data_IF_778008265643
#
_entry.id   IF_778008265643
#
_cell.length_a   1.000
_cell.length_b   1.000
_cell.length_c   1.000
_cell.angle_alpha   90.00
_cell.angle_beta   90.00
_cell.angle_gamma   90.00
#
_symmetry.space_group_name_H-M   'P 1'
#
loop_
_entity.id
_entity.type
_entity.pdbx_description
1 polymer ?
#
# COMPACT_ATOMS: atom_id res chain seq x y z
N UNK A 1 -8.58 15.21 -11.47
CA UNK A 1 -7.74 14.09 -11.70
C UNK A 1 -8.26 13.47 -12.40
N UNK A 2 -7.34 12.88 -13.52
CA UNK A 2 -8.01 11.67 -14.21
C UNK A 2 -7.24 10.09 -13.95
N UNK A 3 -6.92 9.33 -13.56
CA UNK A 3 -5.99 8.15 -13.19
C UNK A 3 -6.86 6.90 -14.47
N UNK A 4 -6.19 6.51 -15.86
CA UNK A 4 -6.18 5.61 -16.69
C UNK A 4 -5.35 4.69 -16.54
N UNK A 5 -6.24 3.37 -16.91
CA UNK A 5 -5.25 1.87 -16.82
C UNK A 5 -5.43 1.12 -17.92
N UNK A 6 -4.61 0.19 -18.24
CA UNK A 6 -5.09 -0.73 -19.04
C UNK A 6 -6.46 -1.44 -18.69
N UNK A 7 -6.19 -1.79 -16.92
CA UNK A 7 -7.65 -2.08 -16.43
C UNK A 7 -7.32 -1.65 -15.20
N UNK A 8 -8.88 -1.00 -14.45
CA UNK A 8 -9.36 -0.69 -13.00
C UNK A 8 -9.75 -2.15 -12.32
N UNK A 9 -9.32 -2.37 -11.27
CA UNK A 9 -9.55 -3.60 -10.71
C UNK A 9 -10.13 -2.46 -9.12
N UNK A 10 -11.72 -2.75 -9.31
CA UNK A 10 -12.01 -1.93 -8.22
C UNK A 10 -12.51 -2.81 -6.54
N UNK A 11 -12.72 -3.93 -6.73
CA UNK A 11 -12.85 -5.12 -5.66
C UNK A 11 -14.43 -4.97 -5.22
N UNK A 12 -15.14 -4.03 -5.73
CA UNK A 12 -16.31 -4.48 -5.68
C UNK A 12 -17.26 -5.31 -6.87
N UNK A 13 -18.33 -6.22 -5.92
CA UNK A 13 -18.90 -7.14 -6.52
C UNK A 13 -20.26 -6.45 -7.59
N UNK A 14 -20.51 -5.31 -7.37
CA UNK A 14 -21.01 -4.74 -8.06
C UNK A 14 -20.97 -3.51 -9.55
N UNK A 15 -19.34 -3.90 -9.57
CA UNK A 15 -18.40 -2.91 -10.60
C UNK A 15 -17.59 -4.23 -11.10
N UNK A 16 -16.90 -4.65 -10.02
CA UNK A 16 -15.76 -5.85 -11.05
C UNK A 16 -14.81 -5.32 -11.36
N UNK A 17 -14.44 -5.85 -12.62
CA UNK A 17 -12.90 -5.08 -13.10
C UNK A 17 -13.44 -4.37 -14.62
N UNK A 18 -12.78 -3.58 -14.71
CA UNK A 18 -12.87 -2.60 -15.86
C UNK A 18 -11.73 -2.52 -16.99
N UNK A 19 -11.81 -3.15 -18.08
CA UNK A 19 -10.60 -3.03 -18.99
C UNK A 19 -11.09 -1.59 -19.61
N UNK A 20 -9.84 -1.08 -20.20
CA UNK A 20 -9.19 0.31 -20.70
C UNK A 20 -10.22 1.37 -19.64
N UNK A 21 -9.89 1.47 -18.19
CA UNK A 21 -10.64 1.66 -17.08
C UNK A 21 -10.40 2.88 -16.99
N UNK A 22 -10.97 4.13 -16.21
CA UNK A 22 -10.83 5.24 -15.61
C UNK A 22 -11.06 5.61 -14.47
N UNK A 23 -10.41 6.39 -12.91
CA UNK A 23 -10.80 6.70 -11.99
C UNK A 23 -11.02 8.28 -11.87
N UNK A 24 -11.97 8.93 -11.42
CA UNK A 24 -11.76 10.30 -11.53
C UNK A 24 -11.99 10.60 -10.17
N UNK A 25 -10.69 11.69 -9.92
CA UNK A 25 -10.60 11.95 -8.48
C UNK A 25 -11.19 13.19 -8.28
N UNK A 26 -11.48 13.89 -7.41
CA UNK A 26 -11.45 15.18 -6.76
C UNK A 26 -11.40 15.41 -5.48
N UNK A 27 -9.80 15.97 -5.46
CA UNK A 27 -9.58 15.96 -3.88
C UNK A 27 -8.73 14.83 -3.49
N UNK A 28 -9.63 14.27 -2.18
CA UNK A 28 -9.20 12.77 -1.99
C UNK A 28 -10.41 12.57 -1.97
N UNK A 29 -11.09 12.21 -2.41
CA UNK A 29 -11.94 11.69 -3.28
C UNK A 29 -12.43 10.99 -4.53
N UNK A 30 -12.89 9.49 -4.44
CA UNK A 30 -12.92 9.05 -5.67
C UNK A 30 -14.69 9.68 -6.19
N UNK A 31 -14.92 10.31 -7.27
CA UNK A 31 -15.81 10.72 -8.02
C UNK A 31 -16.28 10.16 -8.65
N UNK A 32 -16.12 9.36 -9.41
CA UNK A 32 -16.55 8.53 -10.62
C UNK A 32 -15.19 7.42 -10.96
N UNK A 33 -15.93 5.78 -11.67
CA UNK A 33 -15.30 5.16 -12.28
C UNK A 33 -15.50 4.37 -13.09
N UNK A 34 -15.04 4.39 -14.20
CA UNK A 34 -15.81 3.66 -15.51
C UNK A 34 -14.56 3.75 -16.32
N UNK A 35 -15.49 3.19 -17.86
CA UNK A 35 -14.70 3.52 -18.96
C UNK A 35 -13.91 4.53 -19.41
N UNK A 36 -12.63 4.58 -19.51
CA UNK A 36 -11.56 5.70 -20.08
C UNK A 36 -12.43 6.87 -20.96
N UNK A 37 -13.22 6.01 -22.01
CA UNK A 37 -13.87 7.31 -23.07
C UNK A 37 -14.95 7.88 -22.50
N UNK A 38 -15.72 7.18 -21.58
CA UNK A 38 -16.87 8.10 -21.19
C UNK A 38 -16.35 9.12 -20.03
N UNK A 39 -15.72 8.31 -19.17
CA UNK A 39 -14.91 9.60 -18.41
C UNK A 39 -13.80 10.72 -18.91
N UNK A 40 -13.07 10.65 -19.85
CA UNK A 40 -12.65 11.62 -20.18
C UNK A 40 -13.62 12.81 -21.23
N UNK A 41 -14.42 12.08 -21.71
CA UNK A 41 -15.63 12.62 -22.91
C UNK A 41 -16.17 13.47 -21.82
N UNK A 42 -16.55 13.24 -20.39
CA UNK A 42 -17.73 14.10 -19.50
C UNK A 42 -16.72 14.82 -18.83
N UNK A 43 -15.71 14.75 -18.71
CA UNK A 43 -14.40 15.55 -17.57
C UNK A 43 -13.03 15.98 -18.39
N UNK A 44 -13.41 17.31 -19.87
CA UNK A 44 -12.40 17.05 -20.88
C UNK A 44 -11.42 18.13 -20.13
N UNK A 45 -11.34 18.82 -19.37
CA UNK A 45 -10.50 19.92 -18.64
C UNK A 45 -9.84 19.31 -17.78
N UNK A 46 -9.82 17.92 -17.02
CA UNK A 46 -9.26 17.16 -15.74
C UNK A 46 -7.89 16.96 -16.20
N UNK A 47 -6.64 17.03 -15.75
CA UNK A 47 -5.60 16.36 -15.80
C UNK A 47 -5.54 15.27 -15.53
N UNK A 48 -5.15 14.09 -16.80
CA UNK A 48 -5.13 12.78 -17.11
C UNK A 48 -4.02 12.40 -16.84
N UNK A 49 -3.59 10.99 -16.16
CA UNK A 49 -2.11 10.40 -16.18
C UNK A 49 -2.59 8.94 -16.89
N UNK A 50 -1.95 8.67 -17.76
CA UNK A 50 -2.30 7.44 -18.24
C UNK A 50 -0.73 6.38 -18.31
N UNK A 51 -1.77 5.26 -17.91
CA UNK A 51 -1.05 4.24 -17.35
C UNK A 51 -1.38 2.68 -18.33
N UNK A 52 -1.44 2.74 -19.78
CA UNK A 52 -1.81 1.85 -20.48
C UNK A 52 -1.80 0.66 -20.54
N UNK A 53 -0.40 -0.06 -19.39
CA UNK A 53 0.03 -1.21 -19.40
C UNK A 53 -0.33 -1.73 -17.84
N UNK A 54 -0.96 -0.81 -16.86
CA UNK A 54 -0.68 -1.22 -15.97
C UNK A 54 -2.24 -1.55 -15.65
N UNK A 55 -2.77 -2.10 -14.02
CA UNK A 55 -3.58 -2.43 -13.41
C UNK A 55 -3.64 -1.07 -12.35
N UNK A 56 -5.14 -0.32 -12.33
CA UNK A 56 -5.53 0.65 -11.26
C UNK A 56 -6.00 0.10 -9.94
N UNK A 57 -5.73 0.17 -9.10
CA UNK A 57 -6.50 -0.88 -7.93
C UNK A 57 -6.47 0.41 -6.71
N UNK A 58 -7.44 -0.31 -5.43
CA UNK A 58 -6.87 0.34 -4.48
C UNK A 58 -5.62 0.02 -4.07
N UNK A 59 -5.35 0.97 -3.03
CA UNK A 59 -3.84 0.94 -2.09
C UNK A 59 -3.93 -0.57 -1.47
N UNK A 60 -3.04 -1.43 -1.38
CA UNK A 60 -2.56 -2.74 -0.05
C UNK A 60 -3.23 -1.67 1.18
N UNK A 61 -3.78 -2.36 1.76
CA UNK A 61 -3.93 -1.91 3.58
C UNK A 61 -2.93 -3.18 4.16
N UNK A 62 -2.23 -2.86 5.04
CA UNK A 62 -1.54 -3.13 5.84
C UNK A 62 -2.13 -3.08 6.95
N UNK A 63 -2.80 -4.31 7.41
CA UNK A 63 -3.45 -4.59 8.78
C UNK A 63 -2.83 -4.72 10.09
N UNK A 64 -1.70 -4.63 9.75
CA UNK A 64 -0.82 -5.46 11.38
C UNK A 64 0.80 -5.33 10.67
N UNK A 65 1.69 -4.34 11.27
CA UNK A 65 3.22 -4.37 11.37
C UNK A 65 3.62 -3.95 12.43
N UNK A 66 5.17 -4.36 12.82
CA UNK A 66 6.09 -2.97 13.72
C UNK A 66 6.95 -2.45 12.53
N UNK A 67 6.66 -1.35 12.23
CA UNK A 67 7.61 -0.56 11.49
C UNK A 67 9.05 -0.48 12.06
N UNK A 68 9.65 -0.40 13.38
CA UNK A 68 10.51 -0.81 13.50
C UNK A 68 11.53 -2.14 13.20
N UNK A 69 10.93 -3.03 12.90
CA UNK A 69 11.44 -4.19 12.58
C UNK A 69 12.04 -4.29 11.27
N UNK A 70 11.61 -3.26 10.47
CA UNK A 70 12.70 -2.88 9.61
C UNK A 70 14.20 -3.20 9.60
N UNK A 71 14.71 -2.52 10.80
CA UNK A 71 16.18 -2.15 10.82
C UNK A 71 16.58 -4.04 11.08
N UNK A 72 15.89 -4.68 11.86
CA UNK A 72 15.92 -6.23 12.26
C UNK A 72 16.22 -6.83 11.18
N UNK A 73 15.57 -6.64 9.79
CA UNK A 73 15.72 -7.69 8.40
C UNK A 73 17.58 -8.18 8.37
N UNK A 74 17.31 -9.33 8.44
CA UNK A 74 18.76 -10.29 8.35
C UNK A 74 19.66 -9.80 9.28
N UNK A 75 19.09 -9.72 10.18
CA UNK A 75 19.77 -9.42 11.59
C UNK A 75 20.22 -10.68 12.06
N UNK A 76 22.00 -10.21 12.20
CA UNK A 76 22.62 -12.25 13.01
C UNK A 76 21.55 -12.53 14.24
N UNK A 77 21.28 -13.60 14.13
CA UNK A 77 21.18 -14.11 15.69
C UNK A 77 22.20 -14.86 16.17
N UNK A 78 22.59 -13.96 17.83
CA UNK A 78 23.68 -14.20 18.46
C UNK A 78 23.14 -14.80 19.81
N UNK A 79 22.28 -15.62 19.34
CA UNK A 79 21.62 -16.15 20.55
C UNK A 79 21.03 -17.84 20.10
N UNK A 80 20.87 -18.00 21.00
CA UNK A 80 20.05 -19.79 20.38
C UNK A 80 18.58 -19.71 19.66
N UNK A 81 18.42 -19.81 18.03
CA UNK A 81 17.39 -19.94 17.76
C UNK A 81 16.37 -19.94 18.85
N UNK A 82 15.35 -18.89 18.83
CA UNK A 82 13.78 -19.35 19.51
C UNK A 82 13.08 -20.35 18.38
N UNK A 83 12.32 -20.99 19.52
CA UNK A 83 11.68 -22.42 19.13
C UNK A 83 10.05 -22.03 19.81
N UNK A 84 9.77 -20.64 19.95
CA UNK A 84 8.11 -20.66 20.45
C UNK A 84 8.51 -18.83 20.52
N UNK A 85 7.21 -18.70 20.33
CA UNK A 85 7.00 -17.16 20.16
C UNK A 85 7.32 -16.60 21.50
N UNK A 86 7.37 -16.75 22.97
CA UNK A 86 8.06 -16.25 23.90
C UNK A 86 9.40 -15.84 23.81
N UNK A 87 9.92 -17.13 23.03
CA UNK A 87 11.44 -17.40 22.82
C UNK A 87 11.82 -15.72 22.06
N UNK A 88 11.21 -15.82 20.91
CA UNK A 88 11.78 -14.59 19.89
C UNK A 88 11.68 -13.08 20.91
N UNK A 89 10.60 -12.92 21.41
CA UNK A 89 10.15 -12.02 22.19
C UNK A 89 11.33 -11.71 23.36
N UNK A 90 11.48 -12.66 24.52
CA UNK A 90 13.13 -12.41 25.20
C UNK A 90 14.08 -12.47 24.68
N UNK A 91 14.48 -13.09 23.99
CA UNK A 91 15.91 -12.88 23.23
C UNK A 91 16.14 -12.15 22.16
N UNK A 92 15.58 -11.34 21.27
CA UNK A 92 15.78 -10.23 20.04
C UNK A 92 14.81 -8.96 20.40
N UNK A 93 13.25 -9.29 20.74
CA UNK A 93 12.46 -8.26 20.33
C UNK A 93 12.83 -7.38 21.42
N UNK A 94 12.42 -7.91 22.98
CA UNK A 94 12.53 -7.11 24.10
C UNK A 94 13.59 -6.22 23.97
N UNK A 95 14.76 -6.73 23.68
CA UNK A 95 16.28 -6.53 23.95
C UNK A 95 16.77 -5.34 22.81
N UNK A 96 15.38 -5.39 21.50
CA UNK A 96 15.94 -4.44 20.42
C UNK A 96 15.09 -2.92 21.24
N UNK A 97 14.03 -3.63 21.30
CA UNK A 97 12.95 -2.54 21.94
C UNK A 97 13.19 -1.58 22.92
N UNK A 98 14.06 -2.12 23.86
CA UNK A 98 14.57 -1.30 24.97
C UNK A 98 16.01 -0.69 24.57
N UNK A 99 16.19 -0.78 23.30
CA UNK A 99 17.80 -0.14 22.67
C UNK A 99 16.86 1.24 21.71
N UNK A 100 16.09 1.01 21.40
CA UNK A 100 15.46 1.70 20.85
C UNK A 100 15.51 3.66 21.16
N UNK A 101 15.59 4.33 20.21
CA UNK A 101 15.73 6.11 20.24
C UNK A 101 14.18 6.30 20.00
N UNK A 102 14.29 7.59 20.17
CA UNK A 102 13.05 8.42 19.20
C UNK A 102 13.55 8.47 17.88
N UNK A 103 14.58 8.76 17.35
CA UNK A 103 15.24 8.72 15.87
C UNK A 103 15.41 7.64 15.22
N UNK A 104 14.91 6.30 16.03
CA UNK A 104 15.37 5.04 15.57
C UNK A 104 13.24 5.00 15.16
N UNK A 105 13.16 5.55 15.63
CA UNK A 105 11.44 5.36 15.33
C UNK A 105 10.83 5.91 14.53
N UNK A 106 11.10 7.36 13.96
CA UNK A 106 11.11 8.54 13.08
C UNK A 106 11.78 7.82 11.81
N UNK A 107 12.95 7.15 11.94
CA UNK A 107 13.04 6.37 10.40
C UNK A 107 12.64 5.02 9.94
N UNK A 108 12.21 4.58 11.08
CA UNK A 108 11.74 3.65 10.68
C UNK A 108 10.29 3.10 9.81
N UNK A 109 9.52 4.10 9.53
CA UNK A 109 8.36 4.13 8.68
C UNK A 109 7.62 5.36 9.00
#
# INVERSE_FOLDING_TARGET
>A
MIITGGWVATFDDGVGLIKNGAVLIEGSVIRDVGEKERILLENPREEVLEYPKSVVMPGLICAHCHAYGAFARGMPLKVEPPTRFGEILERIWWRLDKRLTLEDVYYSG
#
